data_IF_224519682949
#
_entry.id   IF_224519682949
#
_cell.length_a   1.000
_cell.length_b   1.000
_cell.length_c   1.000
_cell.angle_alpha   90.00
_cell.angle_beta   90.00
_cell.angle_gamma   90.00
#
_symmetry.space_group_name_H-M   'P 1'
#
loop_
_entity.id
_entity.type
_entity.pdbx_description
1 polymer ?
#
# COMPACT_ATOMS: atom_id res chain seq x y z
N UNK A 1 -6.52 -80.25 15.11
CA UNK A 1 -7.19 -78.69 16.09
C UNK A 1 -6.06 -77.52 15.49
N UNK A 2 -8.14 -77.05 15.32
CA UNK A 2 -8.00 -75.97 14.52
C UNK A 2 -6.87 -74.25 14.93
N UNK A 3 -6.85 -73.78 14.16
CA UNK A 3 -6.18 -72.37 14.18
C UNK A 3 -4.88 -72.23 12.74
N UNK A 4 -4.83 -71.17 12.40
CA UNK A 4 -5.53 -69.88 12.19
C UNK A 4 -4.89 -69.14 11.09
N UNK A 5 -5.48 -68.92 9.88
CA UNK A 5 -4.84 -67.71 8.70
C UNK A 5 -4.17 -66.63 9.09
N UNK A 6 -2.76 -66.11 9.04
CA UNK A 6 -2.28 -65.04 8.91
C UNK A 6 -1.81 -64.49 7.55
N UNK A 7 -2.37 -64.27 6.79
CA UNK A 7 -2.14 -63.66 5.05
C UNK A 7 -1.24 -62.15 5.57
N UNK A 8 0.35 -62.49 4.87
CA UNK A 8 0.98 -61.57 5.16
C UNK A 8 0.75 -59.98 3.95
N UNK A 9 -0.46 -59.04 4.76
CA UNK A 9 -0.71 -58.02 4.09
C UNK A 9 0.46 -56.91 4.20
N UNK A 10 1.57 -56.89 3.44
CA UNK A 10 2.35 -56.12 3.20
C UNK A 10 1.79 -54.35 2.58
N UNK A 11 1.13 -53.73 3.82
CA UNK A 11 0.61 -52.22 3.09
C UNK A 11 1.31 -51.52 3.44
N UNK A 12 1.68 -50.91 2.30
CA UNK A 12 2.42 -49.88 1.81
C UNK A 12 2.22 -48.49 3.29
N UNK A 13 3.48 -48.38 3.67
CA UNK A 13 3.68 -46.60 4.58
C UNK A 13 3.45 -45.62 3.64
N UNK A 14 2.62 -45.62 3.01
CA UNK A 14 2.26 -44.07 2.26
C UNK A 14 2.44 -42.67 3.25
N UNK A 15 3.91 -42.64 3.41
CA UNK A 15 5.06 -41.58 3.89
C UNK A 15 4.05 -40.08 3.00
N UNK A 16 3.23 -40.11 3.50
CA UNK A 16 2.37 -38.28 3.12
C UNK A 16 3.55 -37.28 3.15
N UNK A 17 4.88 -37.36 2.27
CA UNK A 17 5.49 -35.98 2.33
C UNK A 17 4.74 -34.77 1.81
N UNK A 18 4.07 -34.24 3.12
CA UNK A 18 3.83 -32.98 2.96
C UNK A 18 4.76 -32.47 2.13
N UNK A 19 5.24 -31.64 0.80
CA UNK A 19 5.61 -30.79 0.40
C UNK A 19 5.24 -29.53 1.16
N UNK A 20 5.71 -29.02 2.02
CA UNK A 20 5.52 -27.26 2.38
C UNK A 20 5.99 -26.83 1.51
N UNK A 21 5.06 -26.27 0.38
CA UNK A 21 6.02 -25.65 -0.87
C UNK A 21 6.25 -24.42 0.30
N UNK A 22 7.51 -23.86 0.43
CA UNK A 22 8.33 -23.02 1.10
C UNK A 22 8.02 -21.87 -0.17
N UNK A 23 7.02 -20.85 -0.10
CA UNK A 23 7.13 -19.91 -1.27
C UNK A 23 8.59 -19.00 -0.76
N UNK A 24 9.03 -19.01 -2.15
CA UNK A 24 10.17 -18.14 -1.55
C UNK A 24 9.75 -16.76 -1.74
N UNK A 25 9.70 -16.06 -0.54
CA UNK A 25 9.29 -14.51 -0.67
C UNK A 25 10.12 -13.66 -1.85
N UNK A 26 10.16 -14.04 -2.91
CA UNK A 26 11.31 -12.89 -4.04
C UNK A 26 10.64 -11.32 -3.20
N UNK A 27 11.68 -11.02 -2.86
CA UNK A 27 11.53 -9.35 -2.47
C UNK A 27 11.07 -8.44 -3.35
N UNK A 28 10.51 -8.17 -3.47
CA UNK A 28 9.09 -7.35 -4.52
C UNK A 28 9.72 -6.03 -4.32
N UNK A 29 10.53 -5.39 -4.93
CA UNK A 29 11.63 -4.67 -5.14
C UNK A 29 10.58 -3.44 -6.03
N UNK A 30 10.32 -2.54 -5.11
CA UNK A 30 8.74 -1.57 -5.78
C UNK A 30 9.50 -0.77 -6.66
N UNK A 31 9.25 -0.82 -8.35
CA UNK A 31 9.90 0.24 -8.96
C UNK A 31 9.91 1.80 -8.59
N UNK A 32 10.35 2.72 -9.35
CA UNK A 32 10.65 3.81 -8.69
C UNK A 32 9.31 4.64 -9.95
N UNK A 33 8.56 5.94 -9.19
CA UNK A 33 7.86 6.61 -9.69
C UNK A 33 8.36 7.46 -11.03
N UNK A 34 8.19 7.50 -12.03
CA UNK A 34 9.07 8.59 -12.88
C UNK A 34 7.66 9.55 -12.95
N UNK A 35 8.58 11.17 -12.71
CA UNK A 35 7.65 12.09 -12.33
C UNK A 35 8.42 13.70 -13.14
N UNK A 36 7.76 14.51 -14.17
CA UNK A 36 8.26 15.49 -14.78
C UNK A 36 8.31 16.69 -13.86
N UNK A 37 9.61 17.27 -13.38
CA UNK A 37 9.69 18.51 -12.91
C UNK A 37 10.11 19.92 -13.71
N UNK A 38 9.54 20.88 -13.97
CA UNK A 38 10.24 21.50 -14.41
C UNK A 38 11.05 21.15 -15.73
N UNK A 39 10.68 20.66 -16.67
CA UNK A 39 11.07 19.73 -17.67
C UNK A 39 12.21 18.68 -17.24
N UNK A 40 12.65 18.60 -16.14
CA UNK A 40 13.57 17.73 -15.67
C UNK A 40 12.94 16.30 -15.47
N UNK A 41 13.48 15.06 -15.76
CA UNK A 41 12.63 13.71 -15.77
C UNK A 41 13.18 13.06 -13.84
N UNK A 42 12.61 13.03 -13.19
CA UNK A 42 12.73 12.42 -11.83
C UNK A 42 12.44 10.98 -11.66
N UNK A 43 13.44 10.13 -11.01
CA UNK A 43 12.94 8.40 -10.60
C UNK A 43 12.97 9.02 -8.96
N UNK A 44 11.95 8.53 -8.67
CA UNK A 44 11.36 8.65 -7.43
C UNK A 44 11.42 7.68 -6.74
N UNK A 45 12.29 6.80 -6.08
CA UNK A 45 12.46 5.20 -5.11
C UNK A 45 11.02 5.70 -4.03
N UNK A 46 10.75 4.47 -3.13
CA UNK A 46 10.52 4.19 -1.75
C UNK A 46 11.43 4.81 -1.06
N UNK A 47 12.38 4.65 -1.31
CA UNK A 47 13.88 4.58 -0.25
C UNK A 47 13.57 6.36 -0.15
N UNK A 48 13.90 7.06 -1.14
CA UNK A 48 13.67 8.49 -1.18
C UNK A 48 12.50 9.27 -0.30
N UNK A 49 10.90 9.17 0.05
CA UNK A 49 10.44 8.73 0.23
C UNK A 49 10.73 8.58 1.44
N UNK A 50 11.39 7.35 2.00
CA UNK A 50 11.73 7.20 3.04
C UNK A 50 12.80 8.11 3.90
N UNK A 51 13.81 8.63 3.43
CA UNK A 51 14.59 9.52 3.65
C UNK A 51 14.28 11.22 4.04
N UNK A 52 13.10 11.43 3.47
CA UNK A 52 12.26 12.73 3.24
C UNK A 52 11.43 12.50 4.73
N UNK A 53 10.95 11.47 4.78
CA UNK A 53 9.70 11.28 5.72
C UNK A 53 10.47 10.96 7.19
N UNK A 54 11.67 10.00 7.01
CA UNK A 54 12.58 9.42 8.26
C UNK A 54 12.37 8.03 8.46
N UNK A 55 11.83 7.40 8.02
CA UNK A 55 11.38 6.19 7.93
C UNK A 55 10.40 5.51 6.77
N UNK A 56 10.43 4.10 6.57
CA UNK A 56 9.42 3.67 5.63
C UNK A 56 8.30 2.76 6.71
N UNK A 57 7.20 3.42 6.79
CA UNK A 57 6.40 3.01 7.90
C UNK A 57 4.90 2.41 7.12
N UNK A 58 4.34 1.99 7.48
CA UNK A 58 3.04 1.23 5.83
C UNK A 58 2.12 2.37 5.85
N UNK A 59 2.29 3.74 5.86
CA UNK A 59 1.49 4.33 5.86
C UNK A 59 2.20 4.85 4.19
N UNK A 60 3.23 5.23 4.35
CA UNK A 60 4.46 5.93 3.32
C UNK A 60 4.08 4.54 2.55
N UNK A 61 4.37 3.26 2.52
CA UNK A 61 4.27 2.05 1.34
C UNK A 61 2.50 1.93 0.87
N UNK A 62 1.47 2.31 1.41
CA UNK A 62 0.23 2.68 0.99
C UNK A 62 0.05 3.62 0.21
N UNK A 63 0.45 4.80 0.47
CA UNK A 63 0.62 6.29 -0.04
C UNK A 63 1.55 5.76 -2.00
N UNK A 64 2.13 5.61 -1.40
CA UNK A 64 3.41 5.10 -2.97
C UNK A 64 2.85 4.40 -3.38
N UNK A 65 2.00 3.14 -2.92
CA UNK A 65 1.66 2.12 -3.95
C UNK A 65 0.43 2.46 -4.53
N UNK A 66 -0.49 3.84 -4.35
CA UNK A 66 -1.66 4.30 -4.44
C UNK A 66 -1.14 5.37 -5.34
N UNK A 67 0.09 5.78 -4.84
CA UNK A 67 0.22 7.25 -6.15
C UNK A 67 0.78 6.44 -7.64
N UNK A 68 1.25 4.86 -8.13
CA UNK A 68 1.65 3.96 -8.60
C UNK A 68 0.47 3.69 -9.62
N UNK A 69 -0.40 3.25 -8.61
CA UNK A 69 -1.84 2.92 -10.00
C UNK A 69 -2.50 3.88 -10.08
N UNK A 70 -2.35 5.10 -9.39
CA UNK A 70 -3.18 6.53 -9.88
C UNK A 70 -2.61 7.10 -11.03
N UNK A 71 -1.64 7.05 -11.20
CA UNK A 71 -0.46 7.28 -12.35
C UNK A 71 -1.07 6.19 -13.43
N UNK A 72 -0.40 5.36 -13.24
CA UNK A 72 -1.25 4.00 -14.41
C UNK A 72 -2.80 4.19 -15.04
N UNK A 73 -3.43 4.61 -14.13
CA UNK A 73 -5.04 4.88 -14.21
C UNK A 73 -5.15 6.10 -15.02
N UNK A 74 -4.82 7.13 -14.73
CA UNK A 74 -5.13 8.22 -14.92
C UNK A 74 -4.25 9.09 -16.10
N UNK A 75 -2.54 8.78 -16.23
CA UNK A 75 -1.88 9.01 -17.28
C UNK A 75 -1.81 7.79 -18.12
N UNK A 76 -2.01 6.68 -17.82
CA UNK A 76 -1.19 5.29 -18.62
C UNK A 76 -0.32 5.32 -19.17
N UNK A 77 0.35 5.02 -20.29
CA UNK A 77 1.74 5.27 -20.41
C UNK A 77 2.51 6.87 -20.63
N UNK A 78 1.54 7.93 -20.28
CA UNK A 78 2.51 9.48 -20.35
C UNK A 78 2.90 9.13 -18.75
N UNK A 79 4.22 10.04 -18.29
CA UNK A 79 4.90 10.40 -17.68
C UNK A 79 4.45 11.86 -17.19
N UNK A 80 3.84 11.59 -15.88
CA UNK A 80 2.70 12.58 -15.15
C UNK A 80 3.93 14.35 -15.10
N UNK A 81 3.19 15.00 -15.15
CA UNK A 81 4.18 16.19 -14.88
C UNK A 81 3.90 16.71 -13.29
N UNK A 82 4.42 17.20 -12.29
CA UNK A 82 4.66 16.99 -10.92
C UNK A 82 3.87 18.06 -10.72
N UNK A 83 3.53 19.03 -11.28
CA UNK A 83 2.18 20.20 -10.98
C UNK A 83 0.70 19.84 -11.46
N UNK A 84 0.45 18.59 -11.82
CA UNK A 84 -0.36 18.09 -12.58
C UNK A 84 -1.71 17.44 -11.34
N UNK A 85 -1.16 17.07 -10.47
CA UNK A 85 -2.14 16.45 -9.09
C UNK A 85 -2.69 17.37 -8.69
N UNK A 86 -3.98 16.67 -8.12
CA UNK A 86 -4.48 17.60 -6.82
C UNK A 86 -5.09 16.40 -6.39
N UNK A 87 -5.01 16.08 -4.61
CA UNK A 87 -5.57 14.89 -3.69
C UNK A 87 -6.01 15.23 -3.07
N UNK A 88 -7.20 14.45 -2.35
CA UNK A 88 -8.00 14.51 -1.63
C UNK A 88 -7.57 13.42 -0.77
N UNK A 89 -7.37 12.90 0.76
CA UNK A 89 -6.77 12.01 1.63
C UNK A 89 -7.95 11.91 2.23
N UNK A 90 -8.62 10.81 2.68
CA UNK A 90 -8.75 10.09 3.63
C UNK A 90 -7.62 9.94 5.02
N UNK A 91 -6.89 9.97 4.84
CA UNK A 91 -5.47 9.38 5.69
C UNK A 91 -4.77 10.59 6.16
N UNK A 92 -5.12 11.02 8.00
CA UNK A 92 -4.69 12.12 8.20
C UNK A 92 -3.16 11.37 8.88
N UNK A 93 -1.94 10.97 8.19
CA UNK A 93 -0.97 10.94 9.02
C UNK A 93 0.57 11.65 8.00
N UNK A 94 1.67 12.00 9.17
CA UNK A 94 2.35 12.69 7.80
C UNK A 94 3.33 11.67 6.98
N UNK A 95 3.20 10.37 6.99
CA UNK A 95 3.87 9.38 6.04
C UNK A 95 2.91 9.44 5.14
N UNK A 96 1.70 9.64 4.91
CA UNK A 96 0.65 9.40 3.51
C UNK A 96 1.09 11.27 3.35
N UNK A 97 0.95 12.18 4.08
CA UNK A 97 1.36 13.74 3.57
C UNK A 97 2.31 13.86 2.75
N UNK A 98 3.50 13.22 3.44
CA UNK A 98 5.13 13.45 3.24
C UNK A 98 5.47 12.80 1.83
N UNK A 99 4.78 11.67 1.84
CA UNK A 99 4.45 10.73 0.46
C UNK A 99 3.98 11.30 -0.58
N UNK A 100 2.93 12.34 -0.89
CA UNK A 100 2.45 13.16 -1.70
C UNK A 100 3.15 14.55 -1.66
N UNK A 101 3.32 14.64 -0.89
CA UNK A 101 4.18 16.27 -1.06
C UNK A 101 5.60 16.28 -1.52
N UNK A 102 6.59 14.97 -1.03
CA UNK A 102 7.45 14.43 -1.42
C UNK A 102 6.94 14.56 -3.62
N UNK A 103 6.02 13.09 -3.56
CA UNK A 103 6.15 12.82 -4.87
C UNK A 103 6.03 13.96 -5.73
N UNK A 104 5.30 14.97 -5.64
CA UNK A 104 3.88 15.61 -6.29
C UNK A 104 4.04 17.51 -6.00
N UNK A 105 4.39 17.72 -4.68
CA UNK A 105 4.10 19.20 -3.87
C UNK A 105 2.90 19.60 -3.74
N UNK A 106 2.10 18.91 -3.65
CA UNK A 106 0.40 19.13 -3.89
C UNK A 106 0.38 19.91 -2.57
N UNK A 107 0.90 19.97 -1.38
CA UNK A 107 0.40 20.95 0.18
C UNK A 107 1.31 21.92 -0.23
N UNK A 108 2.53 22.12 -0.94
CA UNK A 108 3.34 23.62 -1.42
C UNK A 108 2.47 24.29 -2.50
N UNK A 109 1.26 23.76 -3.18
CA UNK A 109 0.81 24.24 -4.49
C UNK A 109 -0.52 24.50 -4.07
N UNK A 110 -1.45 23.79 -2.56
CA UNK A 110 -2.69 24.52 -2.20
C UNK A 110 -3.71 23.43 -3.20
N UNK A 111 -3.30 22.12 -3.76
CA UNK A 111 -4.03 20.75 -4.33
C UNK A 111 -3.94 19.87 -3.22
N UNK A 112 -3.56 19.77 -2.29
CA UNK A 112 -3.84 18.98 -1.04
C UNK A 112 -5.30 19.09 -0.02
N UNK A 113 -6.06 18.68 0.09
CA UNK A 113 -7.03 18.50 1.18
C UNK A 113 -7.22 17.18 1.85
N UNK A 114 -7.98 17.26 3.28
CA UNK A 114 -8.67 15.89 3.57
C UNK A 114 -10.21 16.16 3.14
N UNK A 115 -10.27 15.02 3.21
CA UNK A 115 -11.86 14.08 3.34
C UNK A 115 -11.88 13.28 4.24
N UNK A 116 -12.44 13.21 5.87
CA UNK A 116 -12.13 12.52 6.96
C UNK A 116 -13.33 11.66 6.83
N UNK A 117 -13.34 10.63 7.39
CA UNK A 117 -14.68 9.80 7.93
C UNK A 117 -14.78 10.42 9.23
N UNK A 118 -16.10 10.24 9.60
CA UNK A 118 -16.85 10.49 10.80
C UNK A 118 -15.76 10.29 12.12
N UNK A 119 -15.21 11.47 13.15
CA UNK A 119 -14.99 10.67 14.15
C UNK A 119 -13.19 10.41 14.01
N UNK A 120 -12.53 10.39 12.58
CA UNK A 120 -11.36 10.61 12.36
C UNK A 120 -10.48 11.48 13.28
N UNK A 121 -9.17 11.24 13.87
CA UNK A 121 -7.94 12.17 14.12
C UNK A 121 -6.65 11.46 13.12
N UNK A 122 -5.62 12.11 13.02
CA UNK A 122 -4.18 11.71 13.45
C UNK A 122 -4.08 10.48 14.03
N UNK A 123 -4.56 10.87 15.55
CA UNK A 123 -4.54 9.53 16.46
C UNK A 123 -5.40 8.13 16.29
N UNK A 124 -6.61 8.46 16.13
CA UNK A 124 -7.68 8.02 15.64
C UNK A 124 -7.98 7.37 14.28
N UNK A 125 -7.21 6.24 13.40
CA UNK A 125 -7.36 5.76 12.01
C UNK A 125 -8.00 4.84 12.32
N UNK A 126 -9.18 4.49 11.58
CA UNK A 126 -9.30 2.91 10.86
C UNK A 126 -8.82 2.53 9.32
N UNK A 127 -9.58 1.28 8.68
CA UNK A 127 -9.25 0.54 7.56
C UNK A 127 -10.13 1.86 5.99
N UNK A 128 -11.06 2.69 6.90
CA UNK A 128 -11.55 3.66 6.01
C UNK A 128 -10.80 4.80 5.77
N UNK A 129 -9.96 5.11 6.47
CA UNK A 129 -9.04 6.31 6.46
C UNK A 129 -7.91 5.98 5.09
N UNK A 130 -7.76 4.73 5.13
CA UNK A 130 -6.75 4.31 3.55
C UNK A 130 -7.60 4.18 2.63
N UNK A 131 -8.02 5.78 2.52
CA UNK A 131 -8.98 5.67 1.00
C UNK A 131 -8.14 7.46 0.49
N UNK A 132 -8.00 7.76 -1.21
CA UNK A 132 -7.22 8.94 -1.69
C UNK A 132 -8.26 9.06 -2.97
N UNK A 133 -8.70 10.31 -3.07
CA UNK A 133 -8.90 10.79 -4.17
C UNK A 133 -7.85 11.62 -4.95
N UNK A 134 -7.21 11.16 -6.69
CA UNK A 134 -6.44 11.60 -6.97
C UNK A 134 -7.11 11.93 -8.39
N UNK A 135 -6.75 13.24 -8.78
CA UNK A 135 -7.38 14.18 -9.68
C UNK A 135 -6.04 14.54 -10.55
N UNK A 136 -6.35 14.39 -11.80
CA UNK A 136 -5.46 15.12 -13.22
C UNK A 136 -5.94 16.47 -13.59
N UNK A 137 -5.20 17.46 -12.94
CA UNK A 137 -5.59 18.70 -12.92
C UNK A 137 -5.83 19.42 -14.77
N UNK A 138 -4.92 18.57 -15.94
CA UNK A 138 -5.13 19.44 -16.77
C UNK A 138 -6.13 18.83 -17.77
N UNK A 139 -6.84 17.36 -17.25
CA UNK A 139 -7.97 16.83 -17.93
C UNK A 139 -9.56 16.81 -17.10
N UNK A 140 -9.16 16.82 -15.41
CA UNK A 140 -10.03 16.82 -14.52
C UNK A 140 -10.77 15.20 -14.69
N UNK A 141 -10.01 14.31 -14.95
CA UNK A 141 -10.14 13.03 -14.38
C UNK A 141 -9.76 12.67 -13.14
N UNK A 142 -10.67 11.97 -12.62
CA UNK A 142 -10.34 11.56 -11.24
C UNK A 142 -10.61 9.70 -10.85
N UNK A 143 -9.52 9.43 -9.86
CA UNK A 143 -10.19 7.95 -9.28
C UNK A 143 -9.90 8.01 -8.11
N UNK A 144 -10.61 7.17 -7.52
CA UNK A 144 -10.57 6.51 -5.81
C UNK A 144 -10.29 5.64 -6.20
N UNK A 145 -9.38 5.49 -4.71
CA UNK A 145 -8.03 4.33 -4.37
C UNK A 145 -8.25 4.01 -3.45
N UNK A 146 -8.81 2.85 -2.92
CA UNK A 146 -8.69 2.47 -1.38
C UNK A 146 -7.53 0.99 -1.38
N UNK A 147 -7.92 0.96 0.09
CA UNK A 147 -6.61 -0.65 0.05
C UNK A 147 -8.78 -1.11 0.74
N UNK A 148 -8.00 -2.39 0.26
CA UNK A 148 -9.42 -3.46 0.10
C UNK A 148 -9.15 -3.56 1.85
N UNK A 149 -10.43 -4.14 2.45
CA UNK A 149 -10.71 -4.61 3.58
C UNK A 149 -9.62 -5.78 3.46
N UNK A 150 -9.45 -6.64 3.00
CA UNK A 150 -9.00 -8.18 3.24
C UNK A 150 -7.51 -7.76 3.73
N UNK A 151 -6.95 -7.30 3.02
CA UNK A 151 -5.62 -6.80 4.00
C UNK A 151 -5.67 -6.23 5.54
N UNK A 152 -6.35 -5.84 5.71
CA UNK A 152 -6.76 -5.37 7.02
C UNK A 152 -7.14 -6.58 8.22
N UNK A 153 -7.84 -7.98 7.23
CA UNK A 153 -8.26 -9.10 8.27
C UNK A 153 -6.83 -9.68 8.52
N UNK A 154 -6.48 -9.88 8.00
CA UNK A 154 -5.14 -10.29 8.24
C UNK A 154 -4.15 -9.79 9.33
N UNK A 155 -4.63 -8.37 9.57
CA UNK A 155 -4.29 -7.51 10.69
C UNK A 155 -5.06 -6.85 11.87
N UNK A 156 -4.84 -8.08 12.93
CA UNK A 156 -5.85 -7.79 14.12
C UNK A 156 -6.02 -6.06 14.64
N UNK A 157 -7.10 -6.02 15.10
CA UNK A 157 -7.63 -4.42 15.12
C UNK A 157 -6.24 -3.99 16.25
N UNK A 158 -5.58 -4.65 17.23
CA UNK A 158 -4.61 -4.27 17.70
C UNK A 158 -3.75 -2.81 16.88
N UNK A 159 -3.37 -3.19 15.72
CA UNK A 159 -2.84 -2.35 14.38
C UNK A 159 -3.58 -0.96 14.90
N UNK A 160 -4.74 -0.76 14.87
CA UNK A 160 -5.82 0.62 15.12
C UNK A 160 -5.12 1.41 16.86
N UNK A 161 -5.57 0.07 17.58
CA UNK A 161 -5.72 0.10 18.88
C UNK A 161 -4.24 0.78 19.50
N UNK A 162 -3.16 0.45 19.19
CA UNK A 162 -1.77 0.70 19.16
C UNK A 162 -1.87 2.28 19.70
N UNK A 163 -1.83 2.68 18.14
CA UNK A 163 -2.08 4.13 17.89
C UNK A 163 -2.54 4.97 18.97
N UNK A 164 -3.56 4.63 19.86
CA UNK A 164 -3.93 5.48 20.77
C UNK A 164 -3.34 5.36 22.03
N UNK A 165 -2.57 4.29 22.31
CA UNK A 165 -1.77 4.07 23.61
C UNK A 165 -0.70 5.13 23.56
N UNK A 166 0.02 5.74 22.39
CA UNK A 166 1.25 6.58 22.45
C UNK A 166 0.91 7.77 23.35
N UNK A 167 0.82 8.60 24.57
CA UNK A 167 1.13 9.42 25.11
C UNK A 167 1.98 10.35 24.79
#
# INVERSE_FOLDING_TARGET
MKKMFMAVVGLLCLVGVFATETTSTKERVLSPILIYDKGHLLELSIEDVGKYHGDICPCVVVSFRAMKLAISKLWGKEIPNRKDFKIISSLPTDGSEDTFEFITRVKKRGDFSFDLPQGTSRLKISEKNYSFVFIRKSTNKRIKISVKKEVFQEIDDRFFKIRTKRK
#
